data_IF_253618653602
#
_entry.id   IF_253618653602
#
_cell.length_a   1.000
_cell.length_b   1.000
_cell.length_c   1.000
_cell.angle_alpha   90.00
_cell.angle_beta   90.00
_cell.angle_gamma   90.00
#
_symmetry.space_group_name_H-M   'P 1'
#
loop_
_entity.id
_entity.type
_entity.pdbx_description
1 polymer ?
#
# COMPACT_ATOMS: atom_id res chain seq x y z
N UNK A 1 -67.20 -16.08 -55.91
CA UNK A 1 -66.41 -14.62 -56.22
C UNK A 1 -66.60 -13.86 -54.53
N UNK A 2 -67.93 -13.87 -54.33
CA UNK A 2 -68.23 -13.08 -52.93
C UNK A 2 -67.29 -14.32 -51.64
N UNK A 3 -67.73 -15.47 -51.23
CA UNK A 3 -67.16 -16.19 -50.42
C UNK A 3 -65.50 -16.43 -50.34
N UNK A 4 -65.15 -16.01 -51.60
CA UNK A 4 -63.28 -15.87 -51.52
C UNK A 4 -62.95 -14.43 -51.12
N UNK A 5 -63.82 -13.55 -51.12
CA UNK A 5 -63.28 -11.92 -50.60
C UNK A 5 -63.64 -12.21 -48.93
N UNK A 6 -64.97 -12.78 -48.66
CA UNK A 6 -64.64 -12.66 -47.82
C UNK A 6 -63.91 -13.34 -46.48
N UNK A 7 -63.57 -14.91 -46.90
CA UNK A 7 -62.39 -15.38 -46.66
C UNK A 7 -60.98 -14.75 -46.86
N UNK A 8 -60.62 -14.16 -47.67
CA UNK A 8 -59.43 -13.24 -47.67
C UNK A 8 -59.73 -11.79 -46.37
N UNK A 9 -60.88 -11.41 -46.77
CA UNK A 9 -60.95 -10.50 -45.32
C UNK A 9 -60.43 -11.09 -43.67
N UNK A 10 -61.14 -11.95 -43.17
CA UNK A 10 -60.92 -12.50 -42.47
C UNK A 10 -59.44 -12.93 -42.23
N UNK A 11 -58.88 -13.54 -43.45
CA UNK A 11 -57.78 -13.62 -43.01
C UNK A 11 -57.13 -12.37 -42.92
N UNK A 12 -57.11 -11.39 -43.45
CA UNK A 12 -56.14 -9.85 -43.78
C UNK A 12 -56.32 -9.38 -42.00
N UNK A 13 -57.91 -9.59 -41.43
CA UNK A 13 -57.88 -8.80 -39.96
C UNK A 13 -57.18 -9.71 -38.95
N UNK A 14 -57.19 -11.65 -38.85
CA UNK A 14 -56.62 -12.23 -38.46
C UNK A 14 -54.80 -11.98 -38.67
N UNK A 15 -54.79 -11.31 -39.40
CA UNK A 15 -53.10 -11.50 -39.51
C UNK A 15 -52.88 -9.82 -39.08
N UNK A 16 -53.44 -8.68 -39.48
CA UNK A 16 -53.79 -7.93 -38.59
C UNK A 16 -53.97 -7.62 -37.02
N UNK A 17 -54.41 -8.59 -36.85
CA UNK A 17 -54.59 -8.93 -34.81
C UNK A 17 -53.53 -9.59 -34.30
N UNK A 18 -52.89 -10.47 -35.29
CA UNK A 18 -51.67 -11.07 -34.26
C UNK A 18 -50.43 -10.31 -35.06
N UNK A 19 -50.13 -9.50 -35.86
CA UNK A 19 -49.00 -8.94 -35.90
C UNK A 19 -49.34 -7.40 -34.70
N UNK A 20 -50.64 -6.93 -34.78
CA UNK A 20 -50.76 -6.08 -33.15
C UNK A 20 -50.11 -6.75 -32.52
N UNK A 21 -51.27 -7.78 -31.50
CA UNK A 21 -50.59 -8.61 -30.40
C UNK A 21 -48.99 -8.84 -30.20
N UNK A 22 -48.33 -9.16 -31.42
CA UNK A 22 -47.11 -9.75 -31.32
C UNK A 22 -46.13 -8.27 -31.14
N UNK A 23 -46.46 -7.36 -31.95
CA UNK A 23 -46.04 -6.26 -31.25
C UNK A 23 -45.82 -5.27 -29.63
N UNK A 24 -47.18 -5.55 -29.32
CA UNK A 24 -47.39 -5.04 -27.79
C UNK A 24 -46.64 -6.10 -26.89
N UNK A 25 -46.96 -7.23 -26.81
CA UNK A 25 -45.70 -8.07 -26.26
C UNK A 25 -44.24 -8.04 -26.68
N UNK A 26 -43.69 -7.36 -27.60
CA UNK A 26 -42.50 -7.11 -27.87
C UNK A 26 -41.98 -6.08 -27.28
N UNK A 27 -43.40 -4.89 -26.79
CA UNK A 27 -42.68 -3.64 -26.77
C UNK A 27 -42.65 -4.37 -24.72
N UNK A 28 -44.01 -4.88 -24.23
CA UNK A 28 -43.84 -5.25 -23.20
C UNK A 28 -42.32 -5.73 -23.04
N UNK A 29 -41.96 -6.77 -23.32
CA UNK A 29 -40.56 -7.95 -22.70
C UNK A 29 -39.73 -6.44 -23.01
N UNK A 30 -39.64 -5.72 -23.70
CA UNK A 30 -38.26 -4.77 -23.74
C UNK A 30 -38.60 -3.46 -22.49
N UNK A 31 -39.88 -3.38 -22.11
CA UNK A 31 -40.00 -2.52 -21.42
C UNK A 31 -39.01 -2.96 -19.94
N UNK A 32 -40.12 -4.30 -20.09
CA UNK A 32 -39.48 -4.81 -18.67
C UNK A 32 -37.80 -5.32 -18.68
N UNK A 33 -37.36 -5.34 -19.98
CA UNK A 33 -35.67 -6.23 -19.39
C UNK A 33 -35.10 -4.47 -19.84
N UNK A 34 -35.58 -3.93 -20.13
CA UNK A 34 -34.61 -2.57 -20.07
C UNK A 34 -35.03 -2.06 -18.25
N UNK A 35 -36.05 -1.60 -18.10
CA UNK A 35 -36.70 -1.31 -16.73
C UNK A 35 -35.93 -2.29 -15.66
N UNK A 36 -35.74 -3.41 -15.46
CA UNK A 36 -35.18 -4.65 -14.96
C UNK A 36 -33.64 -3.70 -14.91
N UNK A 37 -32.95 -3.72 -16.12
CA UNK A 37 -31.75 -3.34 -16.09
C UNK A 37 -31.22 -2.05 -15.65
N UNK A 38 -32.26 -1.08 -16.21
CA UNK A 38 -32.14 0.35 -15.29
C UNK A 38 -31.86 0.65 -13.89
N UNK A 39 -32.94 -0.22 -13.32
CA UNK A 39 -33.41 -0.62 -11.24
C UNK A 39 -31.67 -1.46 -11.22
N UNK A 40 -31.13 -2.34 -11.67
CA UNK A 40 -29.92 -3.14 -11.45
C UNK A 40 -28.84 -2.11 -11.50
N UNK A 41 -28.47 -1.12 -12.76
CA UNK A 41 -28.25 -0.24 -12.64
C UNK A 41 -27.92 0.78 -11.23
N UNK A 42 -29.27 1.28 -11.39
CA UNK A 42 -29.24 2.12 -10.33
C UNK A 42 -28.74 1.46 -8.66
N UNK A 43 -29.02 0.70 -8.54
CA UNK A 43 -28.82 -0.07 -7.14
C UNK A 43 -27.35 -0.07 -7.09
N UNK A 44 -26.51 -0.39 -8.51
CA UNK A 44 -24.80 -0.21 -8.81
C UNK A 44 -24.66 0.98 -8.46
N UNK A 45 -24.90 1.75 -9.01
CA UNK A 45 -24.48 3.32 -8.56
C UNK A 45 -24.60 3.82 -7.56
N UNK A 46 -25.25 3.45 -6.65
CA UNK A 46 -25.96 3.68 -5.22
C UNK A 46 -24.73 3.01 -4.27
N UNK A 47 -24.36 1.94 -4.87
CA UNK A 47 -23.40 1.03 -4.06
C UNK A 47 -22.41 1.68 -4.07
N UNK A 48 -21.34 2.12 -5.14
CA UNK A 48 -20.35 2.75 -5.60
C UNK A 48 -20.28 4.34 -4.86
N UNK A 49 -21.52 4.95 -5.02
CA UNK A 49 -21.58 6.05 -4.74
C UNK A 49 -20.89 6.23 -2.63
N UNK A 50 -21.66 5.01 -2.46
CA UNK A 50 -21.23 4.12 -0.90
C UNK A 50 -20.14 4.23 -0.79
N UNK A 51 -19.43 3.33 -1.57
CA UNK A 51 -18.05 3.12 -1.39
C UNK A 51 -16.81 4.70 -1.68
N UNK A 52 -17.32 4.93 -2.75
CA UNK A 52 -16.38 6.27 -3.08
C UNK A 52 -16.60 7.36 -1.43
N UNK A 53 -17.78 7.27 -0.77
CA UNK A 53 -17.79 8.36 0.72
C UNK A 53 -17.14 7.86 1.08
N UNK A 54 -16.91 6.26 1.55
CA UNK A 54 -16.17 6.09 2.53
C UNK A 54 -14.88 6.08 2.52
N UNK A 55 -14.09 5.89 1.09
CA UNK A 55 -12.96 5.74 0.48
C UNK A 55 -12.28 7.59 0.64
N UNK A 56 -13.42 8.19 0.35
CA UNK A 56 -13.08 9.76 0.73
C UNK A 56 -12.59 9.80 2.27
N UNK A 57 -13.26 9.54 3.13
CA UNK A 57 -13.54 9.62 4.65
C UNK A 57 -12.17 8.60 5.60
N UNK A 58 -11.94 7.71 5.08
CA UNK A 58 -10.68 7.03 4.91
C UNK A 58 -9.59 7.91 4.56
N UNK A 59 -9.42 8.21 3.51
CA UNK A 59 -8.48 9.10 2.99
C UNK A 59 -7.97 10.32 3.66
N UNK A 60 -9.07 10.66 3.91
CA UNK A 60 -9.15 12.33 5.16
C UNK A 60 -8.25 11.64 6.19
N UNK A 61 -9.24 10.29 7.08
CA UNK A 61 -8.51 10.07 8.32
C UNK A 61 -7.05 9.79 8.03
N UNK A 62 -6.54 8.45 7.25
CA UNK A 62 -4.90 8.62 6.59
C UNK A 62 -4.23 10.00 6.82
N UNK A 63 -4.86 11.05 6.05
CA UNK A 63 -4.12 12.50 5.38
C UNK A 63 -4.02 12.98 7.17
N UNK A 64 -4.90 12.98 7.79
CA UNK A 64 -4.90 13.34 9.27
C UNK A 64 -3.93 12.98 10.40
N UNK A 65 -3.72 11.36 10.62
CA UNK A 65 -3.00 10.52 10.83
C UNK A 65 -1.56 10.55 10.34
N UNK A 66 -1.19 11.23 9.55
CA UNK A 66 0.15 11.59 8.51
C UNK A 66 0.63 12.83 9.02
N UNK A 67 -0.14 13.65 8.94
CA UNK A 67 -0.35 15.11 9.66
C UNK A 67 0.43 14.99 11.35
N UNK A 68 -0.26 14.78 11.78
CA UNK A 68 0.21 14.27 13.53
C UNK A 68 1.90 13.32 13.43
N UNK A 69 1.81 12.44 12.62
CA UNK A 69 2.65 11.65 12.80
C UNK A 69 3.90 12.65 11.99
N UNK A 70 4.00 13.26 10.88
CA UNK A 70 4.70 14.47 10.71
C UNK A 70 5.52 15.46 11.53
N UNK A 71 4.18 15.89 12.72
CA UNK A 71 4.66 16.81 13.40
C UNK A 71 4.97 15.99 14.88
N UNK A 72 4.72 15.21 15.42
CA UNK A 72 5.57 14.19 16.01
C UNK A 72 7.16 14.07 15.99
N UNK A 73 7.36 13.41 14.35
CA UNK A 73 8.87 13.51 13.90
C UNK A 73 9.56 14.80 13.98
N UNK A 74 8.52 15.94 13.77
CA UNK A 74 9.76 17.29 13.67
C UNK A 74 9.68 17.80 15.05
N UNK A 75 8.20 17.17 15.90
CA UNK A 75 8.54 17.85 17.36
C UNK A 75 9.97 16.77 18.19
N UNK A 76 9.89 15.88 18.05
CA UNK A 76 11.24 14.60 18.58
C UNK A 76 12.48 15.26 17.60
N UNK A 77 12.40 15.48 16.55
CA UNK A 77 13.57 15.96 16.03
C UNK A 77 14.05 17.71 16.41
N UNK A 78 13.06 18.79 17.01
CA UNK A 78 13.81 19.25 17.98
C UNK A 78 13.73 19.31 19.52
N UNK A 79 13.19 18.30 20.03
CA UNK A 79 13.18 18.31 21.17
C UNK A 79 14.48 17.31 21.18
N UNK A 80 15.28 16.31 20.40
CA UNK A 80 16.59 15.61 20.21
C UNK A 80 17.61 16.64 19.79
N UNK A 81 17.13 18.33 19.77
CA UNK A 81 18.10 19.10 19.79
C UNK A 81 18.82 19.68 21.26
N UNK A 82 18.46 18.42 22.01
CA UNK A 82 19.76 18.37 22.99
C UNK A 82 20.63 18.02 22.19
N UNK A 83 21.31 18.65 21.13
CA UNK A 83 22.40 18.46 20.39
C UNK A 83 22.85 17.47 20.63
N UNK A 84 23.27 16.14 18.85
CA UNK A 84 23.96 15.41 19.32
C UNK A 84 25.02 16.16 19.16
N UNK A 85 25.71 15.85 20.41
CA UNK A 85 27.23 16.44 20.29
C UNK A 85 27.69 15.48 19.22
N UNK A 86 27.72 15.96 17.98
CA UNK A 86 28.77 15.43 17.21
C UNK A 86 30.41 16.34 18.01
N UNK A 87 30.23 15.32 19.21
CA UNK A 87 31.73 15.38 19.97
C UNK A 87 32.37 15.01 18.63
N UNK A 88 33.60 15.45 17.88
CA UNK A 88 34.11 15.67 17.27
C UNK A 88 35.35 14.49 18.09
N UNK A 89 34.48 13.09 17.99
CA UNK A 89 34.38 11.57 18.64
C UNK A 89 36.50 11.74 18.37
N UNK A 90 37.64 11.66 18.72
CA UNK A 90 38.77 11.59 17.95
C UNK A 90 38.77 10.08 17.04
N UNK A 91 38.72 10.14 15.77
CA UNK A 91 38.84 8.29 15.35
C UNK A 91 40.34 8.02 15.95
N UNK A 92 40.16 6.93 16.74
CA UNK A 92 41.11 6.12 17.12
C UNK A 92 41.58 5.73 16.12
N UNK A 93 43.56 5.62 16.81
CA UNK A 93 44.52 5.19 16.30
C UNK A 93 44.55 4.20 15.40
N UNK A 94 44.86 4.16 13.93
CA UNK A 94 44.78 3.12 13.20
C UNK A 94 46.40 2.13 13.80
N UNK A 95 45.24 0.84 13.53
CA UNK A 95 46.38 -0.54 14.01
C UNK A 95 47.82 -0.34 13.21
N UNK A 96 48.87 -0.46 13.67
CA UNK A 96 49.93 -0.42 13.21
C UNK A 96 51.18 -1.12 12.71
N UNK A 97 50.20 -2.47 13.32
CA UNK A 97 50.51 -3.85 12.59
C UNK A 97 51.43 -4.60 13.45
N UNK A 98 51.97 -3.97 14.47
CA UNK A 98 53.25 -4.39 15.81
C UNK A 98 52.71 -5.77 15.90
N UNK A 99 53.19 -7.15 16.03
CA UNK A 99 52.23 -8.38 16.70
C UNK A 99 52.51 -8.48 18.01
N UNK A 100 51.88 -7.43 18.72
CA UNK A 100 51.76 -7.03 20.04
C UNK A 100 50.16 -7.38 20.40
N UNK A 101 49.93 -8.20 21.70
CA UNK A 101 48.46 -8.83 22.21
C UNK A 101 48.35 -7.28 22.40
N UNK A 102 48.87 -6.66 23.54
CA UNK A 102 48.84 -5.66 23.88
C UNK A 102 48.28 -4.11 23.18
N UNK A 103 48.72 -4.17 21.99
CA UNK A 103 48.77 -3.00 20.68
C UNK A 103 47.22 -3.23 20.15
N UNK A 104 46.64 -4.96 20.17
CA UNK A 104 45.10 -4.97 19.42
C UNK A 104 44.42 -5.11 20.82
N UNK A 105 44.76 -4.94 21.34
CA UNK A 105 43.47 -4.99 23.09
C UNK A 105 43.46 -3.25 23.17
N UNK A 106 44.20 -2.62 23.09
CA UNK A 106 44.43 -1.10 22.90
C UNK A 106 43.88 -0.54 21.31
N UNK A 107 44.14 -1.35 20.72
CA UNK A 107 42.81 -0.89 19.25
C UNK A 107 41.19 -1.16 19.41
N UNK A 108 40.88 -2.09 20.15
CA UNK A 108 40.22 -2.52 20.23
C UNK A 108 38.73 -2.02 21.06
N UNK A 109 40.02 -1.52 22.36
CA UNK A 109 39.08 -0.83 23.17
C UNK A 109 38.47 0.28 23.01
N UNK A 110 39.69 1.38 22.22
CA UNK A 110 39.29 2.45 21.90
C UNK A 110 38.54 2.48 20.54
N UNK A 111 38.09 1.40 20.15
CA UNK A 111 37.01 0.78 18.60
C UNK A 111 36.01 1.22 19.56
N UNK A 112 35.93 0.46 20.68
CA UNK A 112 34.59 0.20 21.75
C UNK A 112 33.97 1.52 21.79
N UNK A 113 35.18 2.41 22.50
CA UNK A 113 34.61 3.39 22.97
C UNK A 113 34.06 4.57 21.89
N UNK A 114 34.82 4.18 20.38
CA UNK A 114 34.15 5.44 19.93
C UNK A 114 32.91 5.37 19.16
N UNK A 115 32.50 3.77 18.77
CA UNK A 115 31.30 3.77 18.54
C UNK A 115 30.25 3.48 19.94
N UNK A 116 30.31 3.42 20.56
CA UNK A 116 29.67 3.88 22.12
C UNK A 116 29.46 5.54 22.15
N UNK A 117 30.53 6.32 21.96
CA UNK A 117 30.40 7.97 21.70
C UNK A 117 29.69 8.07 20.35
N UNK A 118 29.34 7.63 19.16
CA UNK A 118 28.94 7.66 17.99
C UNK A 118 27.75 7.40 18.40
N UNK A 119 27.04 6.40 19.67
CA UNK A 119 25.63 6.35 19.96
C UNK A 119 25.39 4.45 18.14
N UNK A 120 26.11 4.63 17.57
CA UNK A 120 26.36 3.19 16.69
C UNK A 120 25.96 1.53 17.24
N UNK A 121 24.44 1.42 17.50
CA UNK A 121 24.24 0.17 18.00
C UNK A 121 24.87 -1.18 17.54
N UNK A 122 24.48 -2.20 18.62
CA UNK A 122 25.17 -3.69 18.81
C UNK A 122 25.59 -4.66 18.11
N UNK A 123 24.96 -4.18 16.72
CA UNK A 123 25.14 -4.98 15.16
C UNK A 123 26.16 -4.94 14.96
N UNK A 124 27.18 -3.99 14.42
CA UNK A 124 28.01 -3.63 13.78
C UNK A 124 29.10 -3.71 14.67
N UNK A 125 28.96 -3.54 16.20
CA UNK A 125 30.39 -4.16 16.84
C UNK A 125 30.38 -4.71 17.24
N UNK A 126 29.65 -5.87 17.24
CA UNK A 126 29.55 -7.47 17.68
C UNK A 126 30.02 -8.13 16.46
N UNK A 127 29.84 -7.48 15.00
CA UNK A 127 30.48 -8.72 14.14
C UNK A 127 32.01 -8.14 13.90
N UNK A 128 32.04 -6.88 14.45
CA UNK A 128 33.78 -6.81 14.62
C UNK A 128 34.61 -7.14 15.15
N UNK A 129 34.25 -7.16 16.58
CA UNK A 129 34.54 -8.34 17.64
C UNK A 129 34.77 -9.51 17.22
N UNK A 130 33.23 -9.81 17.03
CA UNK A 130 33.69 -11.37 16.72
C UNK A 130 34.74 -11.87 15.06
N UNK A 131 35.08 -10.39 14.15
CA UNK A 131 35.78 -10.81 12.97
C UNK A 131 37.42 -10.90 13.56
N UNK A 132 37.97 -9.49 14.36
CA UNK A 132 38.68 -9.30 15.16
C UNK A 132 39.83 -11.01 16.10
N UNK A 133 38.88 -11.11 16.71
CA UNK A 133 38.93 -12.76 17.37
C UNK A 133 38.85 -13.56 16.64
N UNK A 134 38.08 -13.99 15.70
CA UNK A 134 38.76 -14.93 14.80
C UNK A 134 39.82 -14.93 13.90
N UNK A 135 39.98 -13.55 13.64
CA UNK A 135 41.98 -13.47 12.71
C UNK A 135 42.55 -13.49 14.36
N UNK A 136 42.46 -13.26 15.19
CA UNK A 136 43.55 -13.67 16.92
C UNK A 136 43.83 -15.21 16.56
N UNK A 137 42.85 -15.96 16.59
CA UNK A 137 42.50 -17.34 16.82
C UNK A 137 43.35 -17.82 15.70
N UNK A 138 43.44 -17.51 14.25
CA UNK A 138 43.99 -17.33 13.21
C UNK A 138 45.36 -17.73 13.50
N UNK A 139 46.11 -16.43 14.00
CA UNK A 139 47.66 -16.41 14.26
C UNK A 139 48.06 -17.18 14.99
N UNK A 140 47.90 -17.88 15.86
CA UNK A 140 47.94 -18.23 17.08
C UNK A 140 48.04 -20.34 16.85
N UNK A 141 47.48 -20.52 15.85
CA UNK A 141 47.51 -21.57 15.13
C UNK A 141 49.26 -21.84 14.28
#
# INVERSE_FOLDING_TARGET
>A
MEDVKERIDDVDDRLNDGLRTMKEQLREFVWDTIGSSENKLAEKVDALEAIVTTLKEEINELKRELKIFKAAIGNRMLASKSKPQAMDVPKPKTFKGARSASEVDNFLWAMKQYFRAMNIEDDVTKYAENEARAKLQRFTQ
#
